data_IF_979277511251
#
_entry.id   IF_979277511251
#
_cell.length_a   1.000
_cell.length_b   1.000
_cell.length_c   1.000
_cell.angle_alpha   90.00
_cell.angle_beta   90.00
_cell.angle_gamma   90.00
#
_symmetry.space_group_name_H-M   'P 1'
#
loop_
_entity.id
_entity.type
_entity.pdbx_description
1 polymer ?
#
# COMPACT_ATOMS: atom_id res chain seq x y z
N UNK A 1 4.98 -17.26 -6.71
CA UNK A 1 4.02 -18.73 -6.65
C UNK A 1 4.99 -19.65 -7.60
N UNK A 2 5.62 -20.01 -6.56
CA UNK A 2 6.56 -21.64 -7.17
C UNK A 2 6.37 -22.39 -5.96
N UNK A 3 6.94 -21.93 -4.39
CA UNK A 3 7.31 -22.84 -4.01
C UNK A 3 5.90 -23.39 -2.81
N UNK A 4 4.60 -23.61 -3.69
CA UNK A 4 3.36 -24.00 -3.16
C UNK A 4 2.69 -25.45 -3.88
N UNK A 5 3.54 -25.38 -5.03
CA UNK A 5 3.39 -26.87 -5.82
C UNK A 5 4.58 -27.56 -6.28
N UNK A 6 5.65 -27.28 -5.31
CA UNK A 6 7.30 -28.46 -5.84
C UNK A 6 7.45 -28.54 -4.25
N UNK A 7 7.63 -29.60 -4.03
CA UNK A 7 8.43 -30.36 -3.36
C UNK A 7 9.74 -30.32 -2.50
N UNK A 8 10.17 -28.74 -2.53
CA UNK A 8 11.34 -28.30 -1.44
C UNK A 8 10.91 -27.28 -0.41
N UNK A 9 11.62 -27.44 0.69
CA UNK A 9 11.62 -27.13 2.00
C UNK A 9 11.04 -25.86 1.58
N UNK A 10 10.43 -24.66 1.85
CA UNK A 10 9.22 -24.02 2.37
C UNK A 10 10.11 -22.94 3.28
N UNK A 11 11.01 -23.83 4.38
CA UNK A 11 12.25 -23.36 4.73
C UNK A 11 13.52 -22.88 4.72
N UNK A 12 14.11 -23.53 3.43
CA UNK A 12 15.29 -23.50 2.50
C UNK A 12 15.45 -22.51 1.55
N UNK A 13 13.75 -21.99 1.12
CA UNK A 13 13.39 -20.79 0.22
C UNK A 13 13.56 -19.62 1.02
N UNK A 14 12.62 -19.77 2.17
CA UNK A 14 13.03 -18.55 3.22
C UNK A 14 13.90 -18.07 3.72
N UNK A 15 14.89 -19.23 4.10
CA UNK A 15 16.27 -18.93 4.30
C UNK A 15 17.01 -18.20 3.30
N UNK A 16 16.77 -18.79 2.27
CA UNK A 16 17.66 -17.99 1.03
C UNK A 16 17.51 -16.53 0.59
N UNK A 17 15.69 -16.42 0.82
CA UNK A 17 15.27 -14.59 0.90
C UNK A 17 15.57 -14.36 1.58
N UNK A 18 15.62 -14.48 2.99
CA UNK A 18 16.61 -13.93 4.34
C UNK A 18 17.92 -13.64 3.68
N UNK A 19 18.71 -14.85 3.13
CA UNK A 19 20.27 -14.03 2.51
C UNK A 19 20.18 -12.97 1.64
N UNK A 20 19.34 -12.74 1.20
CA UNK A 20 19.29 -11.93 0.02
C UNK A 20 18.69 -10.50 0.77
N UNK A 21 17.86 -10.80 1.13
CA UNK A 21 17.06 -9.76 1.74
C UNK A 21 17.71 -8.70 2.87
N UNK A 22 18.49 -9.56 4.03
CA UNK A 22 19.32 -8.71 4.76
C UNK A 22 20.75 -8.01 4.30
N UNK A 23 21.25 -8.50 3.83
CA UNK A 23 22.24 -7.45 2.50
C UNK A 23 21.50 -6.24 1.95
N UNK A 24 20.29 -6.72 1.50
CA UNK A 24 19.51 -5.55 0.84
C UNK A 24 19.42 -4.48 1.92
N UNK A 25 18.76 -4.60 2.70
CA UNK A 25 18.05 -3.77 3.86
C UNK A 25 19.31 -3.34 4.44
N UNK A 26 20.55 -3.49 5.11
CA UNK A 26 21.69 -3.04 5.05
C UNK A 26 22.25 -1.99 4.26
N UNK A 27 22.51 -2.49 2.75
CA UNK A 27 22.68 -1.30 2.36
C UNK A 27 21.23 -0.02 2.05
N UNK A 28 20.89 -0.15 1.78
CA UNK A 28 19.30 1.14 1.47
C UNK A 28 19.07 1.48 2.71
N UNK A 29 19.58 0.87 4.21
CA UNK A 29 19.65 1.46 5.61
C UNK A 29 20.84 2.70 5.36
N UNK A 30 21.93 2.17 4.77
CA UNK A 30 22.95 2.76 4.70
C UNK A 30 22.85 4.03 4.01
N UNK A 31 22.32 3.78 2.96
CA UNK A 31 22.40 4.87 1.64
C UNK A 31 20.90 5.69 2.09
N UNK A 32 20.10 5.25 2.45
CA UNK A 32 19.05 5.99 3.65
C UNK A 32 19.96 7.29 4.78
N UNK A 33 20.48 6.54 5.70
CA UNK A 33 21.32 7.43 6.55
C UNK A 33 21.64 8.54 6.27
N UNK A 34 22.03 8.04 4.84
CA UNK A 34 23.48 9.41 4.52
C UNK A 34 22.40 10.23 3.39
N UNK A 35 21.50 9.57 2.84
CA UNK A 35 20.51 10.85 2.21
C UNK A 35 19.81 11.24 3.21
N UNK A 36 19.45 11.14 4.27
CA UNK A 36 18.58 11.49 5.30
C UNK A 36 19.26 12.92 5.78
N UNK A 37 20.57 12.51 6.25
CA UNK A 37 21.13 13.32 6.88
C UNK A 37 21.49 14.88 5.63
N UNK A 38 21.04 14.62 4.52
CA UNK A 38 21.56 15.44 3.63
C UNK A 38 20.35 16.40 3.51
N UNK A 39 18.62 15.58 3.71
CA UNK A 39 17.58 16.19 3.71
C UNK A 39 17.17 16.84 5.05
N UNK A 40 17.45 16.26 6.05
CA UNK A 40 17.46 17.04 7.49
C UNK A 40 17.87 18.57 7.40
N UNK A 41 18.94 18.48 6.73
CA UNK A 41 19.79 20.46 6.78
C UNK A 41 19.18 21.25 5.80
N UNK A 42 18.46 20.45 4.72
CA UNK A 42 17.66 21.25 3.82
C UNK A 42 16.39 21.35 4.66
N UNK A 43 16.23 22.81 4.55
CA UNK A 43 14.92 23.40 4.94
C UNK A 43 13.71 22.45 4.67
N UNK A 44 12.61 22.03 5.88
CA UNK A 44 11.60 21.36 5.73
C UNK A 44 10.65 22.13 5.45
N UNK A 45 10.52 22.42 4.07
CA UNK A 45 9.41 23.13 3.56
C UNK A 45 8.16 22.95 3.83
N UNK A 46 7.67 23.05 5.12
CA UNK A 46 6.71 23.21 5.53
C UNK A 46 5.49 22.69 4.51
N UNK A 47 5.27 24.00 3.81
CA UNK A 47 4.14 24.72 2.87
C UNK A 47 3.98 23.32 1.69
N UNK A 48 5.03 22.43 2.03
CA UNK A 48 4.72 21.49 0.86
C UNK A 48 3.99 19.76 1.52
N UNK A 49 4.33 20.06 3.21
CA UNK A 49 3.73 19.28 4.05
C UNK A 49 2.06 19.36 4.48
N UNK A 50 1.97 20.94 4.45
CA UNK A 50 0.64 21.08 4.22
C UNK A 50 -0.19 21.32 2.67
N UNK A 51 0.48 21.05 1.69
CA UNK A 51 0.13 20.91 0.49
C UNK A 51 -0.19 19.44 0.57
N UNK A 52 0.15 18.71 0.73
CA UNK A 52 -0.12 17.35 1.01
C UNK A 52 -0.90 17.10 1.67
N UNK A 53 -0.82 17.14 2.87
CA UNK A 53 -2.16 16.89 4.07
C UNK A 53 -3.38 17.66 3.52
N UNK A 54 -2.99 18.99 2.68
CA UNK A 54 -4.67 19.51 2.35
C UNK A 54 -5.22 18.43 1.16
N UNK A 55 -4.22 18.26 0.44
CA UNK A 55 -4.58 17.55 -1.16
C UNK A 55 -5.20 16.53 -0.14
N UNK A 56 -4.85 15.95 0.67
CA UNK A 56 -5.42 14.45 1.03
C UNK A 56 -6.47 14.49 1.93
N UNK A 57 -7.03 15.69 2.87
CA UNK A 57 -8.46 16.28 3.47
C UNK A 57 -9.67 16.34 2.10
N UNK A 58 -8.90 17.13 1.47
CA UNK A 58 -9.91 17.20 -0.12
C UNK A 58 -10.50 16.48 -0.82
N UNK A 59 -9.25 15.65 -1.05
CA UNK A 59 -10.02 13.69 -1.74
C UNK A 59 -9.89 12.55 -1.05
N UNK A 60 -9.55 12.50 0.15
CA UNK A 60 -9.83 11.47 1.40
C UNK A 60 -11.15 11.49 2.21
N UNK A 61 -12.10 11.27 2.59
CA UNK A 61 -12.45 10.96 3.91
C UNK A 61 -11.85 9.93 4.56
N UNK A 62 -11.18 10.69 5.36
CA UNK A 62 -10.35 9.51 6.67
C UNK A 62 -11.61 9.23 7.48
N UNK A 63 -11.70 8.53 7.19
CA UNK A 63 -12.73 7.94 8.63
C UNK A 63 -12.22 6.77 8.86
N UNK A 64 -12.55 6.34 10.64
CA UNK A 64 -11.82 4.97 11.05
C UNK A 64 -12.50 3.88 10.89
N UNK A 65 -13.75 4.11 9.53
CA UNK A 65 -14.34 2.44 8.82
C UNK A 65 -13.96 2.37 8.03
N UNK A 66 -12.98 3.35 7.45
CA UNK A 66 -11.92 2.55 6.22
C UNK A 66 -10.54 1.55 6.73
N UNK A 67 -10.87 1.58 7.71
CA UNK A 67 -9.58 0.95 8.14
C UNK A 67 -10.34 -0.21 8.73
N UNK A 68 -11.32 -0.76 8.57
CA UNK A 68 -11.79 -2.17 9.01
C UNK A 68 -11.94 -2.85 7.71
N UNK A 69 -11.61 -2.26 6.72
CA UNK A 69 -11.45 -2.44 5.44
C UNK A 69 -10.15 -3.99 5.24
N UNK A 70 -8.85 -3.43 5.41
CA UNK A 70 -8.08 -3.55 5.64
C UNK A 70 -7.63 -4.99 7.09
N UNK A 71 -8.36 -4.71 8.32
CA UNK A 71 -8.73 -5.64 9.17
C UNK A 71 -9.23 -6.85 8.97
N UNK A 72 -10.20 -6.89 7.98
CA UNK A 72 -11.18 -8.03 7.70
C UNK A 72 -9.98 -8.88 6.57
N UNK A 73 -9.00 -7.86 5.62
CA UNK A 73 -8.06 -8.38 4.65
C UNK A 73 -7.03 -9.43 5.48
N UNK A 74 -6.81 -8.92 6.49
CA UNK A 74 -5.41 -9.73 7.48
C UNK A 74 -6.31 -10.94 8.04
N UNK A 75 -7.19 -10.62 8.63
CA UNK A 75 -8.40 -11.60 9.02
C UNK A 75 -8.09 -12.84 8.28
N UNK A 76 -8.81 -12.31 6.98
CA UNK A 76 -8.82 -14.28 5.90
C UNK A 76 -7.25 -13.97 5.63
N UNK A 77 -6.21 -13.66 5.52
CA UNK A 77 -4.82 -13.85 5.49
C UNK A 77 -4.34 -15.28 6.53
N UNK A 78 -4.63 -14.80 7.97
CA UNK A 78 -4.35 -15.34 8.82
C UNK A 78 -5.29 -16.47 8.99
N UNK A 79 -6.66 -16.64 8.23
CA UNK A 79 -7.40 -18.16 8.37
C UNK A 79 -6.95 -18.91 7.81
N UNK A 80 -5.36 -18.53 6.84
CA UNK A 80 -4.52 -19.57 5.22
C UNK A 80 -5.45 -19.74 4.34
N UNK A 81 -6.44 -18.60 3.86
CA UNK A 81 -7.38 -18.50 2.81
C UNK A 81 -6.19 -18.04 1.30
N UNK A 82 -6.57 -19.41 0.43
CA UNK A 82 -5.76 -18.97 -0.49
C UNK A 82 -5.62 -16.89 -1.19
N UNK A 83 -4.40 -16.52 -1.30
CA UNK A 83 -3.92 -15.10 -1.32
C UNK A 83 -5.09 -14.33 -2.75
N UNK A 84 -5.75 -14.90 -3.71
CA UNK A 84 -6.16 -14.93 -4.75
C UNK A 84 -7.65 -13.92 -3.90
N UNK A 85 -8.56 -15.08 -3.53
CA UNK A 85 -9.50 -14.74 -2.82
C UNK A 85 -9.68 -13.66 -1.62
N UNK A 86 -8.31 -13.59 -0.93
CA UNK A 86 -8.21 -12.35 -0.14
C UNK A 86 -8.39 -10.98 -0.82
N UNK A 87 -7.43 -11.20 -1.71
CA UNK A 87 -7.09 -9.96 -2.55
C UNK A 87 -9.04 -9.46 -3.45
N UNK A 88 -9.75 -10.48 -4.00
CA UNK A 88 -10.84 -10.16 -4.95
C UNK A 88 -11.92 -9.94 -3.44
N UNK A 89 -12.21 -10.23 -2.15
CA UNK A 89 -12.88 -9.40 -0.86
C UNK A 89 -12.39 -8.07 -0.62
N UNK A 90 -10.93 -7.72 -1.01
CA UNK A 90 -10.66 -6.85 -0.54
C UNK A 90 -11.06 -5.54 -1.45
N UNK A 91 -10.82 -5.51 -2.84
CA UNK A 91 -11.45 -5.24 -3.76
C UNK A 91 -12.73 -4.75 -4.02
N UNK A 92 -13.75 -5.67 -3.67
CA UNK A 92 -14.96 -5.66 -3.40
C UNK A 92 -15.51 -4.91 -2.37
N UNK A 93 -14.75 -5.14 -1.38
CA UNK A 93 -14.57 -4.03 -0.19
C UNK A 93 -14.61 -3.06 -0.25
N UNK A 94 -13.28 -2.40 -0.84
CA UNK A 94 -12.88 -1.34 -0.86
C UNK A 94 -13.68 -0.43 -1.77
N UNK A 95 -14.15 -1.10 -3.34
CA UNK A 95 -15.44 -0.68 -3.92
C UNK A 95 -16.30 -0.24 -3.39
N UNK A 96 -16.98 -0.90 -2.22
CA UNK A 96 -18.01 -0.62 -1.52
C UNK A 96 -17.43 0.42 -0.18
N UNK A 97 -16.84 0.75 -0.35
CA UNK A 97 -15.85 1.82 0.97
C UNK A 97 -15.98 3.39 -0.26
N UNK A 98 -15.92 3.43 -1.37
CA UNK A 98 -15.50 4.52 -2.33
C UNK A 98 -16.90 4.98 -2.38
N UNK A 99 -17.84 3.84 -2.76
CA UNK A 99 -19.13 4.75 -3.01
C UNK A 99 -20.00 5.05 -1.90
N UNK A 100 -19.81 4.19 -0.84
CA UNK A 100 -20.44 4.54 0.70
C UNK A 100 -20.09 5.63 1.87
N UNK A 101 -18.49 5.83 1.49
CA UNK A 101 -18.13 6.25 2.31
C UNK A 101 -17.47 7.64 2.10
N UNK A 102 -16.33 6.99 0.89
CA UNK A 102 -16.11 8.76 0.14
C UNK A 102 -16.97 9.17 -1.19
N UNK A 103 -18.13 8.67 -1.06
CA UNK A 103 -19.21 9.39 -1.67
C UNK A 103 -18.82 9.71 -3.43
N UNK A 104 -17.49 8.45 -3.67
CA UNK A 104 -17.22 8.72 -5.17
C UNK A 104 -18.39 8.04 -6.21
N UNK A 105 -18.16 8.18 -7.54
CA UNK A 105 -19.29 8.13 -8.26
C UNK A 105 -18.82 6.38 -9.06
N UNK A 106 -19.77 5.77 -9.44
CA UNK A 106 -19.45 4.27 -9.60
C UNK A 106 -18.41 4.42 -10.79
N UNK A 107 -18.17 5.60 -11.27
CA UNK A 107 -17.59 5.47 -12.74
C UNK A 107 -16.36 5.68 -12.35
N UNK A 108 -16.09 6.00 -11.36
CA UNK A 108 -14.53 6.47 -11.23
C UNK A 108 -14.28 5.66 -10.09
N UNK A 109 -15.09 4.78 -9.12
CA UNK A 109 -14.58 3.65 -8.87
C UNK A 109 -14.03 2.65 -9.87
N UNK A 110 -14.71 2.17 -10.66
CA UNK A 110 -14.30 1.32 -12.48
C UNK A 110 -13.51 2.07 -12.55
N UNK A 111 -12.99 3.14 -12.96
CA UNK A 111 -11.73 3.79 -13.61
C UNK A 111 -10.34 3.57 -12.86
N UNK A 112 -10.73 3.26 -11.33
CA UNK A 112 -9.70 3.45 -10.51
C UNK A 112 -9.01 1.46 -10.68
N UNK A 113 -9.93 0.97 -10.77
CA UNK A 113 -9.65 -0.62 -10.99
C UNK A 113 -9.01 -0.89 -12.08
N UNK A 114 -9.04 -0.32 -12.83
CA UNK A 114 -9.02 -0.28 -14.40
C UNK A 114 -7.39 0.50 -14.29
N UNK A 115 -7.57 1.60 -13.96
CA UNK A 115 -6.39 2.42 -14.78
C UNK A 115 -5.59 2.66 -13.41
N UNK A 116 -5.63 2.47 -12.08
CA UNK A 116 -5.33 2.47 -11.09
C UNK A 116 -6.21 4.38 -10.24
N UNK A 117 -5.54 4.98 -9.37
CA UNK A 117 -6.15 5.86 -8.50
C UNK A 117 -5.53 7.10 -9.23
N UNK A 118 -6.17 7.41 -10.78
CA UNK A 118 -5.44 8.68 -11.31
C UNK A 118 -5.37 9.99 -10.95
N UNK A 119 -5.96 10.29 -9.74
CA UNK A 119 -6.64 11.82 -9.27
C UNK A 119 -5.01 12.28 -9.03
N UNK A 120 -4.52 11.42 -7.94
CA UNK A 120 -3.04 11.56 -8.10
C UNK A 120 -2.30 12.56 -8.59
N UNK A 121 -2.60 11.66 -9.60
CA UNK A 121 -1.19 12.38 -10.92
C UNK A 121 -1.76 13.30 -11.60
N UNK A 122 -3.06 14.19 -11.92
CA UNK A 122 -3.23 15.01 -12.13
C UNK A 122 -2.84 16.49 -11.40
N UNK A 123 -2.73 16.12 -9.81
CA UNK A 123 -2.08 17.22 -8.80
C UNK A 123 -1.14 17.58 -9.37
N UNK A 124 0.08 17.09 -10.10
CA UNK A 124 1.40 16.85 -10.05
C UNK A 124 1.74 17.26 -11.97
N UNK A 125 0.94 17.48 -12.65
CA UNK A 125 0.52 18.24 -14.15
C UNK A 125 0.39 19.45 -14.15
#
# INVERSE_FOLDING_TARGET
>A
MASGLSDVDLFDHIKHMLYTTIPALIITLIAFFFIGQQFGAKHFDTKNIDKILHTMQDQFVITPWLLLIPLIVIGLVVVKVPAIPAIVVGIILGFFAQIFIQGGSLTEALNSLTNGFIRLIQVIS
#
